data_IF_068358340856
#
_entry.id   IF_068358340856
#
_cell.length_a   1.000
_cell.length_b   1.000
_cell.length_c   1.000
_cell.angle_alpha   90.00
_cell.angle_beta   90.00
_cell.angle_gamma   90.00
#
_symmetry.space_group_name_H-M   'P 1'
#
loop_
_entity.id
_entity.type
_entity.pdbx_description
1 polymer ?
#
# COMPACT_ATOMS: atom_id res chain seq x y z
N UNK A 1 -22.33 1.32 9.68
CA UNK A 1 -21.76 2.14 10.26
C UNK A 1 -21.32 3.14 8.76
N UNK A 2 -21.47 4.53 9.16
CA UNK A 2 -21.36 5.54 8.26
C UNK A 2 -20.10 6.66 8.61
N UNK A 3 -19.04 6.57 8.47
CA UNK A 3 -17.56 7.01 8.95
C UNK A 3 -17.31 6.43 7.47
N UNK A 4 -17.05 7.81 6.28
CA UNK A 4 -16.30 7.39 5.06
C UNK A 4 -14.70 8.28 5.48
N UNK A 5 -13.68 7.63 5.20
CA UNK A 5 -12.23 8.10 4.53
C UNK A 5 -11.33 7.38 5.68
N UNK A 6 -11.95 6.13 6.12
CA UNK A 6 -11.29 5.40 7.03
C UNK A 6 -9.69 5.34 6.54
N UNK A 7 -8.92 5.16 5.50
CA UNK A 7 -7.63 4.85 5.11
C UNK A 7 -7.21 6.27 5.66
N UNK A 8 -7.64 7.55 5.18
CA UNK A 8 -7.43 8.75 5.62
C UNK A 8 -7.10 8.94 7.31
N UNK A 9 -8.02 8.91 8.14
CA UNK A 9 -7.80 9.00 9.13
C UNK A 9 -6.71 7.28 9.96
N UNK A 10 -6.71 6.22 9.31
CA UNK A 10 -5.68 5.37 9.65
C UNK A 10 -3.97 5.25 9.20
N UNK A 11 -4.12 6.74 7.98
CA UNK A 11 -3.03 7.39 8.13
C UNK A 11 -2.31 8.36 8.89
N UNK A 12 -3.55 9.19 8.99
CA UNK A 12 -3.27 10.52 10.28
C UNK A 12 -2.75 9.33 11.75
N UNK A 13 -3.39 8.04 12.10
CA UNK A 13 -2.92 7.54 13.36
C UNK A 13 -1.65 6.81 13.02
N UNK A 14 -1.23 6.65 12.21
CA UNK A 14 0.18 6.05 12.08
C UNK A 14 1.35 7.27 12.02
N UNK A 15 0.79 8.52 11.47
CA UNK A 15 1.50 9.70 11.19
C UNK A 15 1.89 10.08 12.65
N UNK A 16 1.43 9.89 13.67
CA UNK A 16 1.79 10.44 14.74
C UNK A 16 2.82 9.43 15.64
N UNK A 17 3.55 8.59 14.93
CA UNK A 17 4.45 7.66 15.39
C UNK A 17 5.61 7.82 14.58
N UNK A 18 5.49 8.66 13.50
CA UNK A 18 6.96 8.29 12.66
C UNK A 18 7.86 9.64 13.20
N UNK A 19 7.97 10.66 13.74
CA UNK A 19 8.42 11.33 14.72
C UNK A 19 9.02 12.41 13.61
N UNK A 20 10.53 12.94 13.16
CA UNK A 20 10.80 13.55 12.09
C UNK A 20 11.85 13.00 11.24
N UNK A 21 11.29 11.75 10.53
CA UNK A 21 11.38 10.95 9.63
C UNK A 21 10.87 11.57 7.95
N UNK A 22 11.31 11.54 7.22
CA UNK A 22 10.51 11.44 5.90
C UNK A 22 10.00 10.31 5.48
N UNK A 23 8.77 10.05 5.09
CA UNK A 23 7.82 8.84 5.56
C UNK A 23 6.47 9.05 4.67
N UNK A 24 6.43 7.76 4.35
CA UNK A 24 5.17 7.93 3.06
C UNK A 24 4.90 6.57 3.90
N UNK A 25 3.25 6.21 3.72
CA UNK A 25 2.38 5.39 4.14
C UNK A 25 1.47 4.88 2.86
N UNK A 26 1.91 3.72 2.44
CA UNK A 26 1.06 3.01 1.38
C UNK A 26 0.09 1.97 1.86
N UNK A 27 -1.03 2.72 2.01
CA UNK A 27 -2.31 1.56 1.77
C UNK A 27 -2.75 0.66 0.28
N UNK A 28 -2.30 -0.64 0.69
CA UNK A 28 -2.27 -1.52 -0.39
C UNK A 28 -3.36 -2.48 -0.13
N UNK A 29 -4.32 -2.16 0.68
CA UNK A 29 -5.75 -3.57 0.89
C UNK A 29 -5.99 -3.69 -0.12
N UNK A 30 -6.39 -3.21 -1.60
CA UNK A 30 -7.29 -3.15 -2.25
C UNK A 30 -6.55 -3.81 -3.19
N UNK A 31 -5.44 -3.66 -3.68
CA UNK A 31 -4.73 -4.39 -4.84
C UNK A 31 -3.86 -5.64 -4.58
N UNK A 32 -3.42 -5.92 -2.66
CA UNK A 32 -2.78 -6.89 -2.36
C UNK A 32 -3.09 -8.25 -2.47
N UNK A 33 -4.56 -8.39 -3.44
CA UNK A 33 -4.88 -9.63 -3.24
C UNK A 33 -5.70 -9.42 -4.84
N UNK A 34 -5.71 -10.99 -5.45
CA UNK A 34 -6.82 -11.23 -6.93
C UNK A 34 -7.42 -12.54 -6.01
N UNK A 35 -9.14 -12.05 -6.84
CA UNK A 35 -10.13 -12.88 -6.33
C UNK A 35 -9.37 -14.76 -7.47
N UNK A 36 -8.88 -14.18 -9.12
CA UNK A 36 -8.80 -15.08 -9.64
C UNK A 36 -7.31 -14.50 -10.65
N UNK A 37 -7.25 -15.62 -11.30
CA UNK A 37 -5.80 -15.21 -12.22
C UNK A 37 -6.39 -14.37 -13.23
N UNK A 38 -5.25 -12.75 -13.12
CA UNK A 38 -5.36 -11.96 -14.32
C UNK A 38 -4.05 -11.09 -14.45
N UNK A 39 -3.89 -12.18 -15.95
CA UNK A 39 -2.52 -11.40 -16.63
C UNK A 39 -1.44 -11.82 -15.67
N UNK A 40 -0.40 -10.62 -14.73
CA UNK A 40 0.47 -10.68 -14.07
C UNK A 40 0.26 -11.40 -13.05
N UNK A 41 -1.09 -10.71 -12.40
CA UNK A 41 -1.75 -11.12 -11.18
C UNK A 41 -2.10 -12.95 -10.69
N UNK A 42 -1.42 -13.56 -10.40
CA UNK A 42 -2.51 -14.51 -10.16
C UNK A 42 -3.64 -14.76 -9.06
N UNK A 43 -4.48 -15.73 -8.62
CA UNK A 43 -5.14 -15.69 -7.78
C UNK A 43 -4.25 -15.65 -6.21
N UNK A 44 -4.56 -14.59 -5.20
CA UNK A 44 -4.07 -14.79 -3.72
C UNK A 44 -3.17 -13.88 -4.53
N UNK A 45 -1.98 -13.21 -3.86
CA UNK A 45 -0.96 -12.38 -3.41
C UNK A 45 -0.71 -12.11 -4.68
N UNK A 46 -0.66 -10.71 -5.53
CA UNK A 46 -0.85 -9.73 -6.15
C UNK A 46 0.97 -8.96 -6.11
N UNK A 47 1.81 -9.09 -4.92
CA UNK A 47 3.20 -8.60 -4.93
C UNK A 47 3.00 -7.20 -5.81
N UNK A 48 1.54 -6.72 -5.47
CA UNK A 48 1.80 -5.12 -5.51
C UNK A 48 2.98 -4.31 -4.51
N UNK A 49 3.50 -3.21 -5.66
CA UNK A 49 4.28 -2.02 -4.89
C UNK A 49 5.72 -2.76 -5.04
N UNK A 50 5.79 -4.02 -4.96
CA UNK A 50 7.47 -5.14 -5.29
C UNK A 50 8.01 -4.06 -6.28
N UNK A 51 7.63 -3.95 -7.53
CA UNK A 51 7.97 -3.30 -8.82
C UNK A 51 8.53 -2.21 -8.56
N UNK A 52 7.73 -1.61 -8.33
CA UNK A 52 7.61 0.64 -7.58
C UNK A 52 8.82 0.04 -7.06
N UNK A 53 8.78 -0.49 -5.62
CA UNK A 53 9.82 0.33 -4.89
C UNK A 53 11.83 -0.71 -5.14
N UNK A 54 11.80 -1.41 -6.08
CA UNK A 54 12.70 -2.09 -6.50
C UNK A 54 12.62 -1.46 -7.61
N UNK A 55 12.29 -0.72 -8.75
CA UNK A 55 12.90 0.28 -9.77
C UNK A 55 13.15 1.27 -8.81
N UNK A 56 12.39 2.09 -7.76
CA UNK A 56 12.88 3.22 -6.94
C UNK A 56 13.84 2.96 -6.92
N UNK A 57 14.46 1.87 -5.94
CA UNK A 57 15.39 2.10 -4.78
C UNK A 57 16.90 1.54 -5.79
N UNK A 58 16.85 1.02 -6.99
CA UNK A 58 17.52 1.21 -8.23
C UNK A 58 17.92 2.46 -8.67
N UNK A 59 16.88 3.46 -8.76
CA UNK A 59 17.63 4.60 -9.35
C UNK A 59 18.08 5.51 -8.65
N UNK A 60 18.14 5.37 -7.16
CA UNK A 60 18.49 6.22 -6.82
C UNK A 60 19.92 6.93 -6.46
#
# INVERSE_FOLDING_TARGET
FKFQGGSVTAALFLEKFVGKRNWVHMDIAGPARSEADAGENPKGGTGFGVRLLTQWLASL
#
